data_IF_800657987453
#
_entry.id   IF_800657987453
#
_cell.length_a   1.000
_cell.length_b   1.000
_cell.length_c   1.000
_cell.angle_alpha   90.00
_cell.angle_beta   90.00
_cell.angle_gamma   90.00
#
_symmetry.space_group_name_H-M   'P 1'
#
loop_
_entity.id
_entity.type
_entity.pdbx_description
1 polymer ?
#
# COMPACT_ATOMS: atom_id res chain seq x y z
N UNK A 1 -0.73 10.53 -14.10
CA UNK A 1 -1.29 10.28 -13.01
C UNK A 1 -0.09 10.84 -11.86
N UNK A 2 -0.83 11.59 -10.62
CA UNK A 2 0.43 11.91 -10.00
C UNK A 2 1.03 10.79 -9.18
N UNK A 3 1.91 10.41 -8.23
CA UNK A 3 2.77 9.70 -7.55
C UNK A 3 1.35 9.30 -6.35
N UNK A 4 1.09 10.17 -5.71
CA UNK A 4 -0.16 9.83 -4.72
C UNK A 4 -1.21 8.89 -5.23
N UNK A 5 -1.75 9.26 -6.52
CA UNK A 5 -2.79 8.54 -7.16
C UNK A 5 -2.44 7.33 -7.70
N UNK A 6 -1.31 7.56 -8.22
CA UNK A 6 -0.55 5.94 -8.21
C UNK A 6 -0.44 4.97 -7.12
N UNK A 7 -0.21 5.50 -5.96
CA UNK A 7 0.26 4.76 -4.87
C UNK A 7 -1.45 4.40 -4.00
N UNK A 8 -2.16 5.26 -4.70
CA UNK A 8 -4.16 4.52 -4.16
C UNK A 8 -3.89 3.69 -4.72
N UNK A 9 -3.76 3.94 -5.86
CA UNK A 9 -4.70 2.80 -7.03
C UNK A 9 -3.57 1.22 -7.00
N UNK A 10 -2.36 1.50 -6.55
CA UNK A 10 -1.60 0.58 -6.37
C UNK A 10 -1.89 -0.33 -4.83
N UNK A 11 -2.25 0.23 -4.16
CA UNK A 11 -2.81 -0.07 -2.41
C UNK A 11 -4.65 -0.69 -2.35
N UNK A 12 -5.50 0.03 -3.74
CA UNK A 12 -6.63 -0.55 -4.07
C UNK A 12 -6.62 -2.08 -4.88
N UNK A 13 -5.81 -1.93 -5.65
CA UNK A 13 -5.19 -3.22 -6.73
C UNK A 13 -4.71 -4.92 -5.79
N UNK A 14 -4.03 -4.09 -4.58
CA UNK A 14 -3.30 -5.04 -3.79
C UNK A 14 -4.12 -5.58 -3.17
N UNK A 15 -5.32 -4.78 -2.68
CA UNK A 15 -6.77 -5.56 -1.67
C UNK A 15 -7.07 -6.38 -2.44
N UNK A 16 -7.46 -5.90 -4.01
CA UNK A 16 -8.35 -6.73 -4.38
C UNK A 16 -7.47 -7.98 -4.74
N UNK A 17 -6.42 -7.93 -5.11
CA UNK A 17 -5.50 -9.26 -5.15
C UNK A 17 -5.72 -10.50 -3.94
N UNK A 18 -5.57 -9.49 -2.73
CA UNK A 18 -5.78 -10.30 -1.69
C UNK A 18 -7.32 -10.86 -1.54
N UNK A 19 -7.90 -9.83 -1.80
CA UNK A 19 -9.77 -11.17 -1.84
C UNK A 19 -9.73 -12.17 -2.90
N UNK A 20 -9.02 -11.91 -3.65
CA UNK A 20 -9.03 -12.84 -5.07
C UNK A 20 -8.50 -13.93 -4.62
N UNK A 21 -7.35 -14.32 -4.16
CA UNK A 21 -6.52 -15.15 -3.70
C UNK A 21 -7.29 -15.77 -2.76
N UNK A 22 -8.27 -15.74 -1.92
CA UNK A 22 -8.75 -15.98 -0.75
C UNK A 22 -9.24 -17.50 -1.20
N UNK A 23 -8.75 -18.89 -0.35
CA UNK A 23 -9.39 -19.97 -0.54
C UNK A 23 -8.28 -20.81 -1.55
N UNK A 24 -7.48 -20.04 -2.44
CA UNK A 24 -6.07 -20.75 -2.88
C UNK A 24 -5.41 -21.22 -1.89
N UNK A 25 -4.66 -22.44 -2.63
CA UNK A 25 -3.82 -23.08 -2.07
C UNK A 25 -2.65 -22.77 -1.23
N UNK A 26 -2.04 -21.58 -1.88
CA UNK A 26 -1.08 -21.32 -1.58
C UNK A 26 -1.40 -20.09 -1.49
N UNK A 27 -2.41 -19.58 -0.45
CA UNK A 27 -3.44 -18.39 -0.22
C UNK A 27 -2.21 -17.65 0.96
N UNK A 28 -1.35 -18.44 2.07
CA UNK A 28 -1.05 -18.09 2.84
C UNK A 28 0.22 -17.59 2.51
N UNK A 29 1.20 -17.95 1.44
CA UNK A 29 2.54 -17.56 0.97
C UNK A 29 2.50 -16.41 0.43
N UNK A 30 1.20 -16.82 -0.56
CA UNK A 30 1.01 -15.36 -1.48
C UNK A 30 0.66 -14.25 -0.67
N UNK A 31 -0.08 -14.48 0.71
CA UNK A 31 -0.80 -12.84 1.24
C UNK A 31 0.27 -12.91 2.33
N UNK A 32 1.60 -13.41 2.53
CA UNK A 32 2.47 -13.02 3.43
C UNK A 32 3.66 -11.86 2.37
N UNK A 33 3.45 -12.28 1.05
CA UNK A 33 4.60 -11.37 0.00
C UNK A 33 3.50 -10.11 0.15
N UNK A 34 1.97 -10.49 -0.35
CA UNK A 34 1.61 -8.84 -0.26
C UNK A 34 1.44 -8.33 0.51
N UNK A 35 1.33 -8.53 1.77
CA UNK A 35 1.25 -7.92 3.65
C UNK A 35 2.58 -6.95 3.50
N UNK A 36 3.79 -7.43 2.90
CA UNK A 36 4.99 -6.68 2.29
C UNK A 36 4.86 -6.06 1.42
N UNK A 37 4.34 -5.84 0.56
CA UNK A 37 4.00 -4.79 -0.22
C UNK A 37 2.97 -3.96 -0.25
N UNK A 38 1.96 -4.40 0.92
CA UNK A 38 0.78 -3.18 1.32
C UNK A 38 1.61 -2.25 2.53
N UNK A 39 2.03 -2.97 3.33
CA UNK A 39 3.23 -2.26 3.85
C UNK A 39 4.16 -1.42 3.71
N UNK A 40 4.68 -1.61 2.51
CA UNK A 40 5.88 -0.64 1.89
C UNK A 40 4.83 0.19 0.98
N UNK A 41 3.55 0.40 0.67
CA UNK A 41 2.98 1.45 -0.11
C UNK A 41 2.34 2.10 0.97
N UNK A 42 2.00 1.92 1.81
CA UNK A 42 1.07 2.64 3.17
C UNK A 42 2.62 3.56 3.43
N UNK A 43 3.80 2.77 3.85
CA UNK A 43 4.85 3.73 3.75
C UNK A 43 4.87 4.96 3.02
N UNK A 44 5.17 4.35 1.45
CA UNK A 44 5.38 5.34 0.73
C UNK A 44 4.44 6.55 0.60
N UNK A 45 2.83 6.07 0.43
CA UNK A 45 1.87 7.27 0.79
C UNK A 45 2.38 8.10 2.11
N UNK A 46 2.19 7.50 3.41
CA UNK A 46 2.66 8.63 4.77
C UNK A 46 3.31 9.27 4.20
N UNK A 47 4.70 8.88 4.28
CA UNK A 47 6.17 9.70 3.38
C UNK A 47 5.75 11.11 2.59
N UNK A 48 5.00 11.12 1.83
CA UNK A 48 4.45 11.87 0.58
C UNK A 48 3.14 12.74 1.33
N UNK A 49 2.28 12.01 1.66
CA UNK A 49 1.87 12.59 2.37
C UNK A 49 2.05 14.07 3.89
N UNK A 50 2.94 12.96 4.47
CA UNK A 50 3.47 14.16 5.70
C UNK A 50 4.67 15.02 5.03
N UNK A 51 4.55 14.34 3.61
CA UNK A 51 5.78 16.03 3.16
C UNK A 51 5.18 17.13 2.86
N UNK A 52 3.88 16.94 2.51
CA UNK A 52 3.08 17.75 2.24
C UNK A 52 3.13 18.42 3.85
N UNK A 53 2.82 17.45 4.73
CA UNK A 53 2.25 18.48 5.39
C UNK A 53 3.48 19.02 6.68
N UNK A 54 4.30 18.82 6.04
CA UNK A 54 5.37 18.71 7.38
C UNK A 54 5.76 19.94 7.70
N UNK A 55 5.57 20.80 6.67
CA UNK A 55 6.48 22.41 7.52
C UNK A 55 5.32 22.67 8.72
N UNK A 56 4.43 21.93 9.35
CA UNK A 56 3.67 22.26 10.31
C UNK A 56 4.21 22.03 11.51
N UNK A 57 5.55 20.78 11.11
CA UNK A 57 5.96 20.26 12.65
C UNK A 57 6.87 20.83 13.09
N UNK A 58 7.49 20.80 12.97
CA UNK A 58 8.31 21.51 13.43
C UNK A 58 8.35 21.06 14.20
N UNK A 59 7.95 20.78 14.66
CA UNK A 59 8.03 21.05 15.63
C UNK A 59 8.12 20.66 15.27
#
# INVERSE_FOLDING_TARGET
MNPEAKLHLAIMQTNNILSLIQGNQYESFMKNKLIGVQVELNRQLSLLTNSKNYHRIEE
#
